data_IF_205567481157
#
_entry.id   IF_205567481157
#
_cell.length_a   1.000
_cell.length_b   1.000
_cell.length_c   1.000
_cell.angle_alpha   90.00
_cell.angle_beta   90.00
_cell.angle_gamma   90.00
#
_symmetry.space_group_name_H-M   'P 1'
#
loop_
_entity.id
_entity.type
_entity.pdbx_description
1 polymer ?
#
# COMPACT_ATOMS: atom_id res chain seq x y z
N UNK A 1 10.30 5.61 2.85
CA UNK A 1 9.12 4.37 3.19
C UNK A 1 9.77 2.56 3.27
N UNK A 2 10.65 2.02 3.70
CA UNK A 2 11.37 0.55 3.84
C UNK A 2 11.78 0.71 5.60
N UNK A 3 11.92 1.83 6.47
CA UNK A 3 12.04 1.90 7.42
C UNK A 3 10.75 2.17 8.39
N UNK A 4 9.70 2.99 7.76
CA UNK A 4 8.40 2.73 8.33
C UNK A 4 7.41 1.36 8.27
N UNK A 5 7.93 0.73 7.13
CA UNK A 5 7.09 -0.70 7.11
C UNK A 5 7.89 -1.59 8.11
N UNK A 6 9.46 -1.46 8.13
CA UNK A 6 10.06 -2.30 9.21
C UNK A 6 9.83 -1.52 10.44
N UNK A 7 9.23 -0.82 10.50
CA UNK A 7 8.79 -0.28 12.18
C UNK A 7 7.73 -1.12 12.57
N UNK A 8 6.83 -0.71 11.18
CA UNK A 8 5.58 -1.20 11.80
C UNK A 8 4.80 -2.86 11.83
N UNK A 9 6.01 -3.33 11.17
CA UNK A 9 5.87 -4.83 10.92
C UNK A 9 6.88 -5.68 12.34
N UNK A 10 7.44 -4.60 13.13
CA UNK A 10 8.64 -5.34 14.02
C UNK A 10 9.89 -5.84 13.70
N UNK A 11 10.16 -5.76 12.15
CA UNK A 11 11.51 -5.85 11.59
C UNK A 11 12.54 -5.21 11.86
N UNK A 12 13.74 -6.00 12.55
CA UNK A 12 14.67 -5.48 12.72
C UNK A 12 16.14 -5.63 12.27
N UNK A 13 15.97 -6.96 11.36
CA UNK A 13 17.43 -7.14 10.55
C UNK A 13 16.97 -6.37 9.50
N UNK A 14 17.79 -6.23 8.44
CA UNK A 14 18.04 -5.91 7.14
C UNK A 14 18.16 -6.72 5.90
N UNK A 15 17.67 -7.92 6.49
CA UNK A 15 18.01 -9.09 5.68
C UNK A 15 16.88 -9.93 4.73
N UNK A 16 15.79 -8.61 5.06
CA UNK A 16 14.53 -8.77 3.76
C UNK A 16 14.30 -7.47 3.57
N UNK A 17 15.29 -6.12 3.70
CA UNK A 17 15.49 -4.89 2.60
C UNK A 17 14.74 -4.93 1.60
N UNK A 18 15.75 -5.81 0.43
CA UNK A 18 15.13 -6.03 -0.81
C UNK A 18 13.87 -6.40 -1.27
N UNK A 19 13.27 -7.61 -0.36
CA UNK A 19 11.77 -8.27 -0.70
C UNK A 19 11.06 -6.64 0.11
N UNK A 20 11.00 -6.67 1.42
CA UNK A 20 10.25 -5.09 1.50
C UNK A 20 10.17 -3.91 0.31
N UNK A 21 11.29 -3.61 -0.12
CA UNK A 21 11.61 -2.40 -1.19
C UNK A 21 10.87 -2.87 -2.54
N UNK A 22 10.49 -3.90 -3.05
CA UNK A 22 9.81 -5.02 -4.10
C UNK A 22 8.38 -4.18 -3.46
N UNK A 23 8.09 -5.07 -2.24
CA UNK A 23 6.47 -4.97 -1.99
C UNK A 23 5.82 -3.29 -1.55
N UNK A 24 7.02 -2.44 -1.31
CA UNK A 24 6.46 -1.05 -1.42
C UNK A 24 6.16 -0.53 -2.70
N UNK A 25 7.02 -1.04 -3.95
CA UNK A 25 7.00 -0.62 -5.13
C UNK A 25 6.18 -1.15 -6.04
N UNK A 26 5.68 -2.64 -5.69
CA UNK A 26 4.43 -3.46 -5.94
C UNK A 26 3.23 -2.76 -5.40
N UNK A 27 2.94 -2.56 -3.79
CA UNK A 27 2.00 -1.61 -2.90
C UNK A 27 1.48 -0.69 -3.82
N UNK A 28 2.92 0.30 -4.50
CA UNK A 28 2.39 1.39 -5.03
C UNK A 28 1.65 1.50 -6.40
N UNK A 29 2.33 0.46 -7.33
CA UNK A 29 1.66 0.35 -8.38
C UNK A 29 0.19 -0.34 -8.26
N UNK A 30 0.03 -1.57 -7.42
CA UNK A 30 -1.00 -1.34 -7.60
C UNK A 30 -2.30 -0.60 -7.42
N UNK A 31 -2.16 0.29 -5.95
CA UNK A 31 -3.05 1.77 -6.07
C UNK A 31 -3.08 2.44 -7.60
N UNK A 32 -1.75 2.45 -8.23
CA UNK A 32 -2.14 3.04 -9.37
C UNK A 32 -2.85 2.49 -10.64
N UNK A 33 -3.05 1.71 -10.59
CA UNK A 33 -3.37 0.99 -11.30
C UNK A 33 -5.18 0.75 -11.19
N UNK A 34 -5.62 0.67 -9.71
CA UNK A 34 -6.57 0.85 -9.60
C UNK A 34 -7.25 2.31 -9.06
N UNK A 35 -6.87 3.00 -9.75
CA UNK A 35 -7.00 4.62 -9.88
C UNK A 35 -7.07 5.30 -8.91
N UNK A 36 -5.77 5.24 -7.68
CA UNK A 36 -5.55 5.86 -7.25
C UNK A 36 -4.13 7.16 -7.50
N UNK A 37 -4.75 8.11 -7.99
CA UNK A 37 -4.05 9.12 -8.59
C UNK A 37 -2.81 9.80 -7.45
N UNK A 38 -2.76 9.44 -6.43
CA UNK A 38 -1.77 10.18 -5.31
C UNK A 38 -0.99 8.65 -5.09
N UNK A 39 0.48 8.76 -5.26
CA UNK A 39 1.38 7.80 -5.38
C UNK A 39 2.50 8.00 -4.31
N UNK A 40 2.38 9.68 -3.17
CA UNK A 40 3.39 9.87 -2.61
C UNK A 40 3.61 9.12 -1.12
N UNK A 41 4.37 8.30 -0.80
CA UNK A 41 4.10 7.50 -0.05
C UNK A 41 4.01 7.89 1.57
N UNK A 42 4.60 9.33 1.57
CA UNK A 42 4.34 10.21 2.81
C UNK A 42 2.77 10.69 2.75
N UNK A 43 2.09 10.66 2.05
CA UNK A 43 0.34 10.38 2.78
C UNK A 43 0.04 9.63 3.39
N UNK A 44 -0.59 9.62 4.11
CA UNK A 44 -0.83 9.02 5.27
C UNK A 44 -1.76 7.94 5.19
N UNK A 45 -2.50 8.48 3.82
CA UNK A 45 -3.11 7.07 3.48
C UNK A 45 -2.72 5.98 2.83
N UNK A 46 -1.70 6.40 1.80
CA UNK A 46 -0.88 5.87 0.63
C UNK A 46 0.24 5.17 1.77
N UNK A 47 0.68 5.52 2.69
CA UNK A 47 1.74 5.18 4.05
C UNK A 47 1.03 3.94 4.14
N UNK A 48 -0.37 3.99 4.67
CA UNK A 48 -1.02 2.89 5.21
C UNK A 48 -1.58 1.93 4.30
N UNK A 49 -1.62 2.11 3.42
CA UNK A 49 -2.29 0.94 2.27
C UNK A 49 -0.82 0.11 1.56
N UNK A 50 0.73 0.79 1.59
CA UNK A 50 1.78 0.47 1.35
C UNK A 50 1.68 -0.98 2.74
N UNK A 51 1.97 -0.07 3.89
CA UNK A 51 2.75 -1.01 5.31
C UNK A 51 1.18 -2.44 5.24
N UNK A 52 0.02 -2.12 4.73
CA UNK A 52 -0.89 -3.18 4.83
C UNK A 52 -0.66 -4.02 3.41
N UNK A 53 -0.21 -3.57 2.57
CA UNK A 53 0.40 -4.69 1.28
C UNK A 53 1.64 -5.40 1.97
N UNK A 54 2.71 -4.77 2.28
CA UNK A 54 3.88 -5.25 2.84
C UNK A 54 3.49 -6.30 4.06
N UNK A 55 2.43 -6.08 4.84
CA UNK A 55 1.92 -6.68 5.63
C UNK A 55 1.38 -8.28 5.36
N UNK A 56 0.21 -8.08 4.38
CA UNK A 56 -0.22 -9.18 3.69
C UNK A 56 0.92 -10.46 2.98
N UNK A 57 2.03 -9.95 2.47
CA UNK A 57 3.01 -11.05 2.02
C UNK A 57 3.95 -11.32 3.22
N UNK A 58 4.42 -10.39 3.88
CA UNK A 58 5.00 -10.90 5.28
C UNK A 58 4.43 -11.32 6.87
N UNK A 59 3.23 -11.13 6.29
CA UNK A 59 2.90 -11.79 7.74
C UNK A 59 2.50 -13.11 7.78
N UNK A 60 1.82 -13.73 9.04
CA UNK A 60 1.30 -14.96 9.15
C UNK A 60 0.29 -15.48 8.12
N UNK A 61 0.32 -16.53 7.61
CA UNK A 61 -0.18 -16.77 6.30
C UNK A 61 -1.91 -17.02 6.83
N UNK A 62 -2.17 -17.83 8.12
CA UNK A 62 -3.44 -17.50 8.42
C UNK A 62 -4.17 -16.44 8.61
N UNK A 63 -3.67 -14.88 8.24
CA UNK A 63 -4.01 -13.74 8.72
C UNK A 63 -3.71 -13.14 7.16
N UNK A 64 -3.55 -13.17 6.27
CA UNK A 64 -3.02 -12.91 4.90
C UNK A 64 -4.26 -13.16 4.38
N UNK A 65 -6.11 -13.45 4.36
CA UNK A 65 -7.11 -13.43 3.87
C UNK A 65 -7.13 -12.20 4.41
N UNK A 66 -7.36 -11.98 5.37
CA UNK A 66 -8.52 -10.65 7.10
C UNK A 66 -7.39 -9.76 6.10
N UNK A 67 -5.80 -9.73 6.48
CA UNK A 67 -5.29 -8.19 5.56
C UNK A 67 -5.89 -8.01 4.48
N UNK A 68 -5.48 -8.54 3.50
CA UNK A 68 -6.05 -8.56 2.31
C UNK A 68 -7.06 -8.00 1.98
N UNK A 69 -8.37 -8.89 2.32
CA UNK A 69 -9.42 -7.50 2.62
C UNK A 69 -9.39 -6.47 3.00
N UNK A 70 -8.67 -6.71 3.68
CA UNK A 70 -7.91 -4.57 4.77
C UNK A 70 -7.45 -3.88 4.13
N UNK A 71 -6.56 -4.26 2.69
CA UNK A 71 -5.68 -3.95 1.99
C UNK A 71 -6.72 -3.63 0.53
N UNK A 72 -7.79 -4.21 0.67
CA UNK A 72 -8.70 -4.02 -0.48
C UNK A 72 -10.16 -3.23 -0.41
N UNK A 73 -10.22 -3.13 0.35
CA UNK A 73 -11.34 -1.98 1.08
C UNK A 73 -10.21 -0.76 1.33
N UNK A 74 -9.39 -0.26 1.85
CA UNK A 74 -8.62 0.86 1.98
C UNK A 74 -8.22 1.67 0.10
N UNK A 75 -8.16 0.29 -0.74
CA UNK A 75 -7.36 0.78 -2.18
C UNK A 75 -9.02 1.52 -2.71
N UNK A 76 -10.30 0.52 -2.38
CA UNK A 76 -11.44 1.12 -2.89
C UNK A 76 -11.88 2.21 -2.33
N UNK A 77 -11.74 2.20 -1.12
CA UNK A 77 -12.18 3.62 -0.50
C UNK A 77 -11.14 5.64 -0.90
N UNK A 78 -9.99 5.15 -1.29
CA UNK A 78 -8.96 6.00 -1.99
C UNK A 78 -9.26 6.18 -3.09
N UNK A 79 -9.90 5.01 -3.95
CA UNK A 79 -10.48 5.26 -5.40
C UNK A 79 -11.60 6.27 -5.46
N UNK A 80 -12.86 6.34 -4.58
CA UNK A 80 -13.84 6.72 -4.22
C UNK A 80 -13.85 8.06 -3.75
N UNK A 81 -12.58 8.54 -3.41
CA UNK A 81 -12.31 9.82 -2.04
C UNK A 81 -11.79 11.15 -3.31
N UNK A 82 -12.91 12.02 -3.03
CA UNK A 82 -12.04 13.24 -3.52
C UNK A 82 -10.65 13.82 -3.63
N UNK A 83 -10.00 13.81 -3.98
CA UNK A 83 -8.37 14.10 -3.90
C UNK A 83 -7.27 12.71 -3.69
N UNK A 84 -7.89 11.92 -4.03
CA UNK A 84 -7.28 10.53 -4.07
C UNK A 84 -7.51 9.54 -5.32
N UNK A 85 -8.68 9.52 -5.36
CA UNK A 85 -8.71 9.28 -6.92
C UNK A 85 -8.20 10.19 -8.02
N UNK A 86 -8.31 9.45 -9.21
CA UNK A 86 -7.88 9.92 -10.68
C UNK A 86 -8.86 11.84 -10.96
N UNK A 87 -7.82 12.63 -11.23
CA UNK A 87 -8.49 13.17 -11.84
C UNK A 87 -9.42 13.13 -12.90
N UNK A 88 -10.93 13.81 -12.68
CA UNK A 88 -11.85 13.72 -13.46
C UNK A 88 -11.25 14.02 -14.98
N UNK A 89 -11.21 12.89 -16.14
CA UNK A 89 -11.17 13.14 -17.58
C UNK A 89 -11.49 14.29 -17.80
N UNK A 90 -10.52 15.64 -17.87
CA UNK A 90 -11.69 16.76 -18.83
C UNK A 90 -12.05 16.17 -20.53
N UNK A 91 -13.40 15.93 -20.67
CA UNK A 91 -13.69 15.53 -21.71
C UNK A 91 -13.43 16.53 -23.10
N UNK A 92 -12.68 16.32 -23.99
CA UNK A 92 -12.48 16.67 -25.00
C UNK A 92 -13.39 18.12 -25.25
#
# INVERSE_FOLDING_TARGET
MLEKVKMALRIKTTAFDSEIEDLIQAALKDLEIAGVGNKNPDDPLIGRAVITYCAVYMGPGDQMERMKAAYDEQKAQMQMATGYGLPAEKQP
#
